data_IF_618644021439
#
_entry.id   IF_618644021439
#
_cell.length_a   1.000
_cell.length_b   1.000
_cell.length_c   1.000
_cell.angle_alpha   90.00
_cell.angle_beta   90.00
_cell.angle_gamma   90.00
#
_symmetry.space_group_name_H-M   'P 1'
#
loop_
_entity.id
_entity.type
_entity.pdbx_description
1 polymer ?
#
# COMPACT_ATOMS: atom_id res chain seq x y z
N UNK A 1 -22.72 -6.00 -17.18
CA UNK A 1 -21.38 -6.01 -17.90
C UNK A 1 -20.23 -6.21 -16.72
N UNK A 2 -20.34 -7.00 -16.32
CA UNK A 2 -19.17 -8.27 -15.40
C UNK A 2 -17.92 -8.07 -16.12
N UNK A 3 -17.31 -7.95 -16.91
CA UNK A 3 -16.63 -8.14 -17.99
C UNK A 3 -15.17 -8.57 -16.95
N UNK A 4 -14.73 -9.84 -16.83
CA UNK A 4 -13.76 -10.80 -15.59
C UNK A 4 -12.60 -9.80 -16.14
N UNK A 5 -12.09 -9.26 -16.91
CA UNK A 5 -11.18 -8.32 -17.43
C UNK A 5 -11.15 -7.09 -16.34
N UNK A 6 -11.94 -6.28 -15.87
CA UNK A 6 -11.92 -5.74 -15.35
C UNK A 6 -11.58 -5.65 -13.55
N UNK A 7 -12.50 -6.76 -13.11
CA UNK A 7 -11.83 -7.32 -11.98
C UNK A 7 -10.27 -7.74 -11.50
N UNK A 8 -9.95 -8.83 -12.71
CA UNK A 8 -8.44 -9.15 -12.57
C UNK A 8 -7.53 -8.09 -12.69
N UNK A 9 -8.12 -6.97 -13.56
CA UNK A 9 -7.08 -5.96 -13.43
C UNK A 9 -6.66 -5.12 -11.74
N UNK A 10 -7.69 -5.05 -11.34
CA UNK A 10 -7.54 -4.80 -10.23
C UNK A 10 -7.23 -5.36 -9.08
N UNK A 11 -7.55 -6.64 -9.53
CA UNK A 11 -6.99 -7.62 -8.76
C UNK A 11 -4.72 -7.93 -8.79
N UNK A 12 -4.40 -7.67 -10.38
CA UNK A 12 -3.05 -7.76 -9.95
C UNK A 12 -2.41 -6.38 -10.26
N UNK A 13 -3.07 -5.36 -9.85
CA UNK A 13 -3.14 -4.28 -9.33
C UNK A 13 -2.73 -4.03 -8.02
N UNK A 14 -3.41 -4.58 -7.28
CA UNK A 14 -3.23 -4.81 -5.71
C UNK A 14 -2.15 -5.48 -5.26
N UNK A 15 -2.32 -6.82 -6.12
CA UNK A 15 -0.68 -7.68 -6.06
C UNK A 15 0.41 -7.04 -6.17
N UNK A 16 0.73 -6.41 -7.30
CA UNK A 16 1.52 -5.53 -7.29
C UNK A 16 1.92 -4.96 -6.52
N UNK A 17 0.98 -3.89 -5.96
CA UNK A 17 1.08 -2.50 -5.12
C UNK A 17 1.91 -3.27 -3.52
N UNK A 18 1.12 -4.98 -2.98
CA UNK A 18 1.51 -5.58 -2.20
C UNK A 18 2.97 -6.11 -1.91
N UNK A 19 2.96 -6.58 -3.18
CA UNK A 19 4.01 -7.42 -3.66
C UNK A 19 5.45 -6.46 -3.32
N UNK A 20 5.32 -5.33 -3.86
CA UNK A 20 6.54 -4.43 -3.82
C UNK A 20 6.39 -3.72 -3.03
N UNK A 21 5.43 -3.42 -2.05
CA UNK A 21 5.70 -2.59 -0.45
C UNK A 21 6.81 -3.86 0.23
N UNK A 22 6.15 -4.92 0.12
CA UNK A 22 6.54 -6.15 1.32
C UNK A 22 8.44 -6.15 0.30
N UNK A 23 8.55 -6.12 -0.79
CA UNK A 23 10.03 -5.77 -1.87
C UNK A 23 10.84 -4.69 -0.70
N UNK A 24 9.77 -3.78 -0.61
CA UNK A 24 10.57 -2.32 -0.44
C UNK A 24 11.03 -2.47 0.96
N UNK A 25 9.94 -3.10 1.68
CA UNK A 25 10.41 -3.16 3.36
C UNK A 25 11.26 -4.03 3.72
N UNK A 26 11.54 -5.30 2.74
CA UNK A 26 13.09 -6.49 2.98
C UNK A 26 14.18 -5.27 2.31
N UNK A 27 13.81 -4.78 1.65
CA UNK A 27 15.62 -3.82 0.78
C UNK A 27 15.94 -3.07 2.19
N UNK A 28 14.94 -2.01 2.50
CA UNK A 28 14.96 -1.19 3.14
C UNK A 28 14.59 -1.29 4.62
N UNK A 29 15.06 -2.45 5.24
CA UNK A 29 14.39 -3.23 6.42
C UNK A 29 14.60 -2.41 7.85
N UNK A 30 15.76 -1.73 7.54
CA UNK A 30 16.74 -0.97 9.46
C UNK A 30 15.80 0.57 9.24
N UNK A 31 15.95 1.18 8.21
CA UNK A 31 14.44 2.16 7.87
C UNK A 31 13.32 2.22 8.17
N UNK A 32 13.47 0.75 8.11
CA UNK A 32 11.22 0.64 8.42
C UNK A 32 11.26 0.20 9.26
N UNK A 33 12.26 -0.42 10.28
CA UNK A 33 11.85 -0.70 11.78
C UNK A 33 12.36 0.12 12.43
N UNK A 34 13.29 0.98 12.32
CA UNK A 34 13.19 2.51 13.11
C UNK A 34 12.20 3.55 12.72
N UNK A 35 10.85 3.08 11.47
CA UNK A 35 10.19 4.29 11.48
C UNK A 35 8.40 3.47 12.23
N UNK A 36 8.69 1.95 12.71
CA UNK A 36 7.96 0.97 13.07
C UNK A 36 8.39 1.61 14.79
N UNK A 37 9.55 1.51 15.17
CA UNK A 37 9.74 2.20 16.77
C UNK A 37 9.44 3.71 17.18
N UNK A 38 9.46 4.75 16.23
CA UNK A 38 9.37 5.81 16.45
C UNK A 38 7.90 6.18 16.69
N UNK A 39 6.89 5.15 16.49
CA UNK A 39 5.71 4.88 16.28
C UNK A 39 5.06 4.88 18.17
N UNK A 40 6.32 4.39 18.87
CA UNK A 40 6.25 4.28 20.49
C UNK A 40 4.76 3.31 20.51
N UNK A 41 4.24 2.83 20.27
CA UNK A 41 3.19 2.06 20.32
C UNK A 41 3.31 0.56 20.87
N UNK A 42 4.59 0.44 20.77
CA UNK A 42 4.74 -1.51 21.39
C UNK A 42 6.51 -1.00 21.99
N UNK A 43 6.86 -1.92 22.94
CA UNK A 43 8.15 -1.81 23.70
C UNK A 43 9.06 -2.25 22.40
N UNK A 44 10.44 -1.94 22.44
CA UNK A 44 11.15 -2.01 21.98
C UNK A 44 11.72 -3.53 21.22
N UNK A 45 11.85 -4.28 21.95
CA UNK A 45 11.83 -5.41 21.92
C UNK A 45 10.79 -6.54 21.07
N UNK A 46 9.50 -5.81 20.95
CA UNK A 46 8.43 -6.50 19.75
C UNK A 46 8.91 -5.52 18.25
N UNK A 47 9.43 -4.57 18.18
CA UNK A 47 9.76 -3.63 16.93
C UNK A 47 9.95 -4.90 15.25
N UNK A 48 10.80 -5.34 15.96
CA UNK A 48 11.62 -6.54 14.85
C UNK A 48 10.69 -7.37 14.30
N UNK A 49 9.85 -8.54 15.63
CA UNK A 49 9.14 -9.55 15.44
C UNK A 49 8.05 -8.86 14.64
N UNK A 50 7.22 -7.90 15.24
CA UNK A 50 6.07 -6.72 14.19
C UNK A 50 6.05 -6.47 12.97
N UNK A 51 7.25 -5.92 12.71
CA UNK A 51 8.45 -5.65 11.86
C UNK A 51 7.87 -6.69 10.48
N UNK A 52 8.32 -7.64 10.85
CA UNK A 52 8.81 -9.23 9.85
C UNK A 52 6.99 -9.32 9.84
N UNK A 53 5.95 -9.89 10.78
CA UNK A 53 4.78 -9.94 10.70
C UNK A 53 3.91 -8.95 9.77
N UNK A 54 4.19 -7.91 9.41
CA UNK A 54 3.65 -6.73 8.58
C UNK A 54 3.93 -7.13 7.04
N UNK A 55 5.62 -7.46 7.27
CA UNK A 55 6.45 -7.84 5.91
C UNK A 55 5.09 -9.22 5.33
N UNK A 56 5.24 -10.15 6.43
CA UNK A 56 4.35 -11.76 6.00
C UNK A 56 3.11 -11.38 5.31
N UNK A 57 2.30 -10.24 6.72
CA UNK A 57 1.16 -9.89 6.21
C UNK A 57 0.81 -9.83 4.43
N UNK A 58 1.43 -8.21 4.22
CA UNK A 58 1.55 -7.81 2.97
C UNK A 58 1.77 -8.92 1.86
N UNK A 59 2.87 -9.83 1.65
CA UNK A 59 3.42 -11.25 1.11
C UNK A 59 1.65 -11.90 0.76
N UNK A 60 1.00 -12.03 2.06
CA UNK A 60 -0.09 -12.91 2.28
C UNK A 60 -0.99 -12.47 1.54
N UNK A 61 -1.13 -11.12 1.81
CA UNK A 61 -2.21 -10.23 1.26
C UNK A 61 -2.16 -10.14 -0.56
N UNK A 62 -0.60 -10.29 -1.11
CA UNK A 62 -0.54 -10.46 -2.19
C UNK A 62 -0.68 -11.78 -3.20
N UNK A 63 -0.43 -12.75 -1.84
CA UNK A 63 -0.57 -14.08 -2.76
C UNK A 63 -2.17 -14.77 -2.84
N UNK A 64 -3.26 -13.66 -1.77
CA UNK A 64 -4.47 -14.32 -1.71
C UNK A 64 -4.49 -13.93 -2.65
N UNK A 65 -4.86 -12.59 -3.76
CA UNK A 65 -4.98 -12.20 -5.02
C UNK A 65 -4.96 -13.42 -6.02
N UNK A 66 -4.11 -14.37 -5.48
CA UNK A 66 -3.97 -15.82 -6.54
C UNK A 66 -4.37 -16.54 -6.60
N UNK A 67 -4.45 -17.00 -5.27
CA UNK A 67 -4.69 -18.13 -4.40
C UNK A 67 -6.70 -18.26 -3.69
N UNK A 68 -6.87 -17.38 -3.93
CA UNK A 68 -8.47 -17.53 -3.05
C UNK A 68 -9.24 -16.23 -3.78
N UNK A 69 -10.58 -17.10 -3.28
CA UNK A 69 -11.72 -16.34 -3.74
C UNK A 69 -11.42 -14.17 -3.71
N UNK A 70 -11.80 -13.25 -4.77
CA UNK A 70 -11.87 -12.00 -4.78
C UNK A 70 -12.01 -11.53 -3.14
N UNK A 71 -13.04 -11.81 -3.01
CA UNK A 71 -14.21 -10.92 -1.58
C UNK A 71 -13.30 -11.38 -0.50
N UNK A 72 -12.38 -12.40 -0.51
CA UNK A 72 -11.61 -12.65 0.68
C UNK A 72 -10.40 -12.38 1.26
N UNK A 73 -9.55 -12.02 -0.11
CA UNK A 73 -8.56 -11.54 -0.66
C UNK A 73 -8.55 -9.88 -0.33
N UNK A 74 -9.81 -9.25 -0.97
CA UNK A 74 -10.06 -8.19 -0.79
C UNK A 74 -10.29 -7.40 0.40
N UNK A 75 -11.07 -8.06 1.79
CA UNK A 75 -11.25 -8.19 2.98
C UNK A 75 -9.90 -8.48 4.00
N UNK A 76 -8.75 -9.41 3.13
CA UNK A 76 -7.57 -8.98 3.72
C UNK A 76 -7.14 -8.22 3.52
N UNK A 77 -6.96 -7.20 2.24
CA UNK A 77 -6.08 -6.03 2.08
C UNK A 77 -7.06 -4.74 2.30
N UNK A 78 -8.19 -5.29 3.09
CA UNK A 78 -8.82 -3.98 3.74
C UNK A 78 -8.43 -3.66 5.06
N UNK A 79 -8.70 -4.48 5.47
CA UNK A 79 -8.09 -4.76 6.86
C UNK A 79 -6.58 -4.70 7.38
N UNK A 80 -5.63 -5.32 6.43
CA UNK A 80 -4.29 -4.61 6.41
C UNK A 80 -4.20 -3.10 5.93
N UNK A 81 -4.88 -2.31 5.19
CA UNK A 81 -4.84 -0.76 4.85
C UNK A 81 -5.44 -0.18 5.75
N UNK A 82 -6.33 -0.47 7.02
CA UNK A 82 -6.74 -0.09 7.54
C UNK A 82 -6.25 0.22 8.83
N UNK A 83 -5.80 -0.63 9.37
CA UNK A 83 -5.09 -1.16 10.29
C UNK A 83 -3.47 -0.03 10.24
N UNK A 84 -2.84 -0.14 9.38
CA UNK A 84 -2.00 0.80 8.42
C UNK A 84 -2.48 2.12 8.85
N UNK A 85 -3.18 2.46 8.63
CA UNK A 85 -3.76 3.95 7.95
C UNK A 85 -4.35 4.65 10.10
N UNK A 86 -4.91 3.67 10.49
CA UNK A 86 -5.11 4.14 11.85
C UNK A 86 -3.79 4.38 12.74
N UNK A 87 -2.94 3.47 12.49
CA UNK A 87 -1.14 3.36 12.75
C UNK A 87 -0.54 5.22 12.29
N UNK A 88 -1.12 5.04 10.90
CA UNK A 88 -0.83 6.40 10.46
C UNK A 88 -1.13 7.54 11.21
N UNK A 89 -2.71 7.38 11.79
CA UNK A 89 -3.40 8.67 12.09
C UNK A 89 -3.63 8.98 13.53
N UNK A 90 -3.23 7.58 13.68
CA UNK A 90 -2.74 7.81 15.65
C UNK A 90 -1.35 8.59 15.87
N UNK A 91 -0.26 8.16 15.21
CA UNK A 91 0.97 9.25 15.22
C UNK A 91 0.92 10.61 14.44
N UNK A 92 -0.04 10.69 13.87
CA UNK A 92 -0.35 12.03 13.55
C UNK A 92 -1.29 12.61 14.41
N UNK A 93 -1.83 12.54 15.03
CA UNK A 93 -2.75 13.17 16.38
C UNK A 93 -1.56 13.06 17.74
N UNK A 94 -0.62 12.30 17.44
CA UNK A 94 0.45 12.95 18.95
C UNK A 94 1.59 13.73 18.33
N UNK A 95 0.93 14.27 17.16
CA UNK A 95 2.06 15.82 16.94
C UNK A 95 3.53 15.18 16.21
N UNK A 96 3.18 13.55 15.59
CA UNK A 96 4.14 13.34 14.83
C UNK A 96 3.87 13.58 13.35
N UNK A 97 4.14 14.59 13.02
CA UNK A 97 4.18 14.96 11.46
C UNK A 97 5.04 14.58 10.21
N UNK A 98 6.40 13.55 10.99
CA UNK A 98 7.58 13.42 10.19
C UNK A 98 7.14 11.88 10.03
N UNK A 99 6.39 10.98 9.20
CA UNK A 99 6.44 9.95 8.94
C UNK A 99 6.88 9.00 7.81
N UNK A 100 8.44 8.27 7.99
CA UNK A 100 9.17 7.82 6.95
C UNK A 100 7.83 6.69 6.80
N UNK A 101 7.01 6.56 5.96
CA UNK A 101 6.12 5.46 5.78
C UNK A 101 6.78 4.42 4.75
N UNK A 102 8.27 4.44 4.30
CA UNK A 102 8.95 3.58 4.04
C UNK A 102 8.63 2.80 2.81
N UNK A 103 7.15 2.75 1.87
CA UNK A 103 6.21 2.08 0.99
C UNK A 103 6.70 1.93 0.08
N UNK A 104 7.99 3.19 -0.32
CA UNK A 104 8.52 3.10 -1.97
C UNK A 104 10.03 3.50 -2.05
N UNK A 105 10.78 3.04 -0.80
CA UNK A 105 12.40 2.75 -0.79
C UNK A 105 12.57 4.41 -0.21
N UNK A 106 12.21 5.36 -0.21
CA UNK A 106 12.41 6.92 0.17
C UNK A 106 12.08 7.32 1.30
N UNK A 107 13.26 7.14 2.61
CA UNK A 107 13.64 7.94 3.37
C UNK A 107 13.33 9.62 3.56
N UNK A 108 12.25 10.12 3.30
CA UNK A 108 12.06 11.65 2.85
C UNK A 108 10.74 11.76 3.31
N UNK A 109 10.59 12.61 4.40
CA UNK A 109 9.45 13.59 4.72
C UNK A 109 7.93 13.58 3.43
N UNK A 110 7.16 12.31 3.62
CA UNK A 110 5.71 12.63 3.12
C UNK A 110 4.78 12.94 3.61
N UNK A 111 3.81 13.88 3.40
CA UNK A 111 2.53 14.34 4.19
C UNK A 111 1.98 13.58 4.68
N UNK A 112 1.57 13.10 5.95
CA UNK A 112 1.10 11.85 6.47
C UNK A 112 -0.59 12.09 5.98
N UNK A 113 -0.90 13.30 5.66
CA UNK A 113 -2.30 13.60 5.13
C UNK A 113 -2.61 12.98 3.63
N UNK A 114 -1.27 13.16 3.16
CA UNK A 114 -2.08 12.51 1.75
C UNK A 114 -0.85 11.15 1.57
N UNK A 115 -0.75 10.25 2.28
CA UNK A 115 -0.46 8.81 2.59
C UNK A 115 -2.11 8.30 2.94
N UNK A 116 -2.58 9.27 3.74
CA UNK A 116 -4.15 9.01 4.64
C UNK A 116 -5.81 8.94 3.33
N UNK A 117 -5.05 10.28 2.72
CA UNK A 117 -6.15 10.01 1.33
C UNK A 117 -5.58 9.18 0.24
N UNK A 118 -4.69 8.71 -0.27
CA UNK A 118 -3.92 7.55 -1.04
C UNK A 118 -4.71 6.10 -0.18
N UNK A 119 -4.55 5.99 0.66
CA UNK A 119 -5.56 4.53 0.98
C UNK A 119 -6.98 4.54 1.14
N UNK A 120 -7.36 6.01 1.79
CA UNK A 120 -8.78 5.95 1.48
C UNK A 120 -8.98 5.66 -0.04
N UNK A 121 -8.78 5.93 -1.38
CA UNK A 121 -9.06 5.75 -2.29
C UNK A 121 -8.76 4.61 -2.46
N UNK A 122 -7.74 3.79 -2.14
CA UNK A 122 -7.00 2.39 -2.55
C UNK A 122 -8.54 1.55 -1.48
N UNK A 123 -8.75 1.98 -0.58
CA UNK A 123 -9.72 0.95 0.25
C UNK A 123 -11.19 1.03 -0.59
N UNK A 124 -11.42 2.59 -1.20
CA UNK A 124 -12.56 3.09 -2.23
C UNK A 124 -12.00 1.82 -3.23
N UNK A 125 -12.11 1.71 -3.85
CA UNK A 125 -11.49 0.42 -4.67
C UNK A 125 -11.59 -0.51 -4.23
N UNK A 126 -11.19 -0.90 -3.33
CA UNK A 126 -11.20 -2.26 -2.82
C UNK A 126 -12.68 -2.81 -1.83
N UNK A 127 -13.55 -1.95 -1.56
CA UNK A 127 -14.77 -1.68 -1.31
C UNK A 127 -15.37 -2.15 -2.51
N UNK A 128 -15.58 -0.98 -3.69
CA UNK A 128 -15.88 -1.39 -5.11
C UNK A 128 -15.74 -3.01 -5.44
N UNK A 129 -14.76 -3.82 -5.51
CA UNK A 129 -14.01 -4.45 -6.03
C UNK A 129 -15.18 -5.97 -5.30
N UNK A 130 -14.98 -5.90 -4.21
CA UNK A 130 -15.43 -6.91 -3.28
C UNK A 130 -17.20 -5.97 -3.35
N UNK A 131 -17.89 -5.44 -3.91
CA UNK A 131 -19.31 -5.48 -4.17
C UNK A 131 -19.55 -5.75 -5.16
N UNK A 132 -18.56 -6.08 -6.39
CA UNK A 132 -18.59 -6.33 -7.87
C UNK A 132 -19.14 -7.92 -7.84
N UNK A 133 -20.20 -8.39 -8.15
CA UNK A 133 -20.69 -9.61 -8.25
C UNK A 133 -19.54 -10.60 -9.24
N UNK A 134 -18.72 -11.39 -8.52
CA UNK A 134 -17.81 -12.45 -9.02
C UNK A 134 -18.36 -13.21 -10.38
N UNK A 135 -17.38 -12.82 -11.55
CA UNK A 135 -17.64 -13.09 -12.78
C UNK A 135 -17.77 -14.40 -13.17
N UNK A 136 -19.25 -14.93 -13.40
CA UNK A 136 -19.65 -15.97 -13.90
C UNK A 136 -19.36 -17.65 -14.48
N UNK A 137 -18.04 -16.49 -15.62
CA UNK A 137 -17.00 -17.19 -16.35
C UNK A 137 -15.76 -16.88 -16.11
N UNK A 138 -15.10 -17.91 -16.35
CA UNK A 138 -13.85 -18.22 -16.36
C UNK A 138 -12.82 -17.40 -17.18
N UNK A 139 -12.08 -16.89 -17.54
CA UNK A 139 -11.34 -15.79 -18.33
C UNK A 139 -10.31 -16.30 -19.03
N UNK A 140 -10.56 -16.06 -20.07
CA UNK A 140 -9.02 -16.72 -21.07
C UNK A 140 -8.02 -16.39 -21.04
N UNK A 141 -7.22 -17.21 -21.15
CA UNK A 141 -5.64 -17.26 -21.40
C UNK A 141 -5.18 -15.91 -21.30
N UNK A 142 -5.57 -15.24 -22.82
CA UNK A 142 -5.24 -13.88 -23.18
C UNK A 142 -6.03 -12.82 -22.59
N UNK A 143 -7.09 -12.80 -21.97
CA UNK A 143 -7.57 -12.02 -20.92
C UNK A 143 -7.29 -11.88 -19.51
N UNK A 144 -6.34 -13.23 -18.93
CA UNK A 144 -5.72 -12.99 -17.58
C UNK A 144 -4.13 -11.83 -17.98
N UNK A 145 -3.49 -12.52 -19.07
CA UNK A 145 -2.63 -11.69 -20.06
C UNK A 145 -2.73 -10.44 -19.89
N UNK A 146 -3.54 -9.95 -20.56
CA UNK A 146 -3.84 -8.47 -20.58
C UNK A 146 -4.24 -7.67 -19.47
N UNK A 147 -5.01 -9.03 -18.52
CA UNK A 147 -5.10 -8.27 -16.88
C UNK A 147 -4.17 -7.89 -15.96
N UNK A 148 -3.23 -8.47 -16.99
CA UNK A 148 -1.82 -8.87 -16.03
C UNK A 148 -1.16 -7.36 -16.50
N UNK A 149 -0.83 -7.16 -17.22
CA UNK A 149 -0.19 -5.93 -18.03
C UNK A 149 -1.01 -4.87 -17.70
N UNK A 150 -2.25 -4.61 -17.90
CA UNK A 150 -3.08 -3.48 -17.73
C UNK A 150 -3.02 -3.33 -16.17
N UNK A 151 -3.01 -4.07 -15.17
CA UNK A 151 -2.90 -3.74 -13.96
C UNK A 151 -0.90 -3.18 -13.29
N UNK A 152 -0.26 -3.90 -13.96
CA UNK A 152 1.24 -3.72 -13.98
C UNK A 152 1.20 -2.27 -14.80
N UNK A 153 0.83 -1.95 -15.76
CA UNK A 153 0.84 -0.71 -16.04
C UNK A 153 -0.31 0.97 -15.10
N UNK A 154 -0.84 0.32 -14.13
CA UNK A 154 -1.79 1.50 -13.64
C UNK A 154 -0.97 1.42 -12.15
N UNK A 155 -0.14 0.64 -11.71
CA UNK A 155 1.04 -0.02 -10.50
C UNK A 155 2.23 1.14 -10.79
N UNK A 156 2.32 1.18 -12.29
CA UNK A 156 3.87 1.81 -12.55
C UNK A 156 3.37 3.20 -12.98
N UNK A 157 2.53 4.02 -13.27
CA UNK A 157 1.27 4.70 -12.85
C UNK A 157 1.17 5.86 -11.76
N UNK A 158 0.75 4.49 -10.98
CA UNK A 158 0.51 5.06 -9.62
C UNK A 158 1.58 5.25 -8.72
N UNK A 159 2.80 4.69 -9.01
CA UNK A 159 4.02 4.65 -8.48
C UNK A 159 4.64 5.69 -8.90
N UNK A 160 5.26 6.10 -9.93
CA UNK A 160 5.37 7.31 -10.41
C UNK A 160 4.84 8.69 -10.36
N UNK A 161 3.49 8.55 -10.98
CA UNK A 161 2.88 9.93 -9.57
C UNK A 161 3.20 9.77 -7.97
N UNK A 162 3.18 8.72 -7.22
CA UNK A 162 3.42 9.03 -6.05
C UNK A 162 4.64 9.46 -5.78
N UNK A 163 6.43 8.86 -6.57
CA UNK A 163 7.21 9.82 -6.40
C UNK A 163 7.54 10.84 -6.65
N UNK A 164 6.59 11.26 -7.72
CA UNK A 164 6.86 13.14 -8.86
C UNK A 164 6.13 13.75 -7.19
N UNK A 165 5.43 13.77 -6.52
CA UNK A 165 4.54 14.31 -5.63
C UNK A 165 5.59 14.47 -4.50
N UNK A 166 6.01 13.25 -4.09
CA UNK A 166 7.23 13.08 -2.72
C UNK A 166 8.49 14.51 -3.12
N UNK A 167 8.91 14.06 -4.75
CA UNK A 167 9.75 14.77 -5.28
C UNK A 167 9.52 16.27 -4.84
N UNK A 168 8.23 17.12 -5.95
CA UNK A 168 7.97 18.35 -5.63
C UNK A 168 8.15 18.95 -4.45
N UNK A 169 7.46 17.79 -3.15
CA UNK A 169 7.53 18.44 -2.10
C UNK A 169 8.36 18.74 -1.42
N UNK A 170 9.81 18.35 -1.69
CA UNK A 170 10.89 18.66 -1.46
C UNK A 170 11.37 19.88 -0.94
N UNK A 171 11.81 20.95 -2.26
CA UNK A 171 12.13 21.87 -2.20
C UNK A 171 11.04 23.16 -1.14
N UNK A 172 9.62 22.79 -0.94
CA UNK A 172 8.70 23.30 0.10
C UNK A 172 9.46 22.70 1.58
N UNK A 173 9.55 21.85 1.97
CA UNK A 173 9.83 21.29 3.17
C UNK A 173 10.89 21.98 3.49
N UNK A 174 12.10 21.81 2.70
CA UNK A 174 13.46 23.15 2.94
C UNK A 174 13.22 23.88 2.96
N UNK A 175 12.69 25.00 2.35
CA UNK A 175 11.88 26.26 2.30
C UNK A 175 11.42 26.63 4.13
N UNK A 176 10.71 25.61 4.20
CA UNK A 176 9.85 25.65 5.76
C UNK A 176 10.81 25.97 6.79
N UNK A 177 11.71 24.94 6.62
CA UNK A 177 12.53 24.44 7.78
C UNK A 177 14.23 25.42 7.85
N UNK A 178 13.78 26.44 6.83
CA UNK A 178 15.30 27.61 7.23
C UNK A 178 14.38 28.83 7.84
N UNK A 179 13.11 28.67 8.14
CA UNK A 179 12.05 30.15 8.35
C UNK A 179 11.75 29.67 9.59
N UNK A 180 11.66 28.12 10.50
CA UNK A 180 11.52 27.81 11.38
C UNK A 180 12.86 27.98 12.45
#
# INVERSE_FOLDING_TARGET
MNTPIFQNTIEYFFFDLFLYSAIQKILHFSPFTRSVESYRLLPTYLVVPLSILIILSEIGVAGSFLSIPTQASASFALILLISFSIAILVNLLRGNKKIDCGCFGHSKEVSSWMILVRNIILCGILVLLYLLPSALRFPTFWERVFSFWMGTIFFVIFSGWNQIITNASLPLLKKKMLYD
#
